data_IF_427985037386
#
_entry.id   IF_427985037386
#
_cell.length_a   1.000
_cell.length_b   1.000
_cell.length_c   1.000
_cell.angle_alpha   90.00
_cell.angle_beta   90.00
_cell.angle_gamma   90.00
#
_symmetry.space_group_name_H-M   'P 1'
#
loop_
_entity.id
_entity.type
_entity.pdbx_description
1 polymer ?
#
# COMPACT_ATOMS: atom_id res chain seq x y z
N UNK A 1 -27.01 3.60 11.42
CA UNK A 1 -26.71 2.87 10.11
C UNK A 1 -25.39 3.58 9.10
N UNK A 2 -25.22 2.80 8.53
CA UNK A 2 -24.12 3.26 7.79
C UNK A 2 -24.50 3.10 6.34
N UNK A 3 -23.65 4.32 5.36
CA UNK A 3 -23.68 4.34 3.94
C UNK A 3 -22.69 3.32 3.59
N UNK A 4 -23.01 2.49 2.87
CA UNK A 4 -21.44 2.05 2.25
C UNK A 4 -20.33 2.55 2.48
N UNK A 5 -19.33 2.05 3.00
CA UNK A 5 -17.86 2.67 2.89
C UNK A 5 -17.68 2.83 1.69
N UNK A 6 -17.18 4.26 1.65
CA UNK A 6 -16.96 4.28 -0.05
C UNK A 6 -15.33 3.54 -0.50
N UNK A 7 -15.58 2.62 -0.95
CA UNK A 7 -14.50 1.96 -1.10
C UNK A 7 -13.75 2.45 -2.65
N UNK A 8 -12.72 2.01 -3.12
CA UNK A 8 -12.02 2.35 -4.58
C UNK A 8 -12.77 1.53 -5.47
N UNK A 9 -13.20 1.99 -6.40
CA UNK A 9 -13.34 0.80 -7.96
C UNK A 9 -13.14 0.09 -8.20
N UNK A 10 -12.89 -0.97 -8.97
CA UNK A 10 -12.23 -1.77 -10.03
C UNK A 10 -11.52 -0.76 -11.19
N UNK A 11 -11.89 0.34 -11.26
CA UNK A 11 -11.42 1.05 -12.42
C UNK A 11 -10.22 1.68 -11.90
N UNK A 12 -10.52 2.37 -11.00
CA UNK A 12 -9.17 3.35 -10.40
C UNK A 12 -8.46 2.37 -9.80
N UNK A 13 -8.46 1.18 -8.96
CA UNK A 13 -7.31 0.70 -8.84
C UNK A 13 -6.59 -0.23 -10.08
N UNK A 14 -6.96 -0.48 -10.98
CA UNK A 14 -6.26 -1.17 -12.15
C UNK A 14 -5.61 0.45 -12.43
N UNK A 15 -6.12 1.74 -12.37
CA UNK A 15 -5.62 2.57 -12.83
C UNK A 15 -4.03 2.93 -11.97
N UNK A 16 -4.41 2.86 -10.80
CA UNK A 16 -3.27 3.13 -9.86
C UNK A 16 -2.28 2.15 -9.82
N UNK A 17 -2.76 0.78 -10.00
CA UNK A 17 -1.70 -0.22 -10.88
C UNK A 17 -0.57 0.10 -11.75
N UNK A 18 -1.22 0.64 -12.76
CA UNK A 18 -0.33 1.18 -14.11
C UNK A 18 0.44 2.53 -13.44
N UNK A 19 -0.26 2.88 -13.04
CA UNK A 19 0.94 4.79 -12.44
C UNK A 19 1.91 3.85 -11.90
N UNK A 20 1.48 2.63 -10.92
CA UNK A 20 3.07 2.51 -10.04
C UNK A 20 4.23 1.60 -10.24
N UNK A 21 3.14 0.68 -11.57
CA UNK A 21 4.29 0.20 -12.34
C UNK A 21 5.12 1.26 -13.76
N UNK A 22 4.69 2.47 -13.61
CA UNK A 22 4.99 3.78 -15.06
C UNK A 22 6.21 4.13 -13.63
N UNK A 23 5.93 4.22 -12.38
CA UNK A 23 6.59 4.95 -11.50
C UNK A 23 7.55 3.67 -11.12
N UNK A 24 7.32 2.89 -10.54
CA UNK A 24 8.89 2.11 -10.78
C UNK A 24 9.53 1.88 -11.36
N UNK A 25 9.25 1.86 -12.76
CA UNK A 25 10.14 1.94 -14.11
C UNK A 25 11.24 3.16 -14.14
N UNK A 26 10.47 3.68 -13.81
CA UNK A 26 11.33 5.17 -13.68
C UNK A 26 12.47 5.13 -12.80
N UNK A 27 12.23 4.59 -11.53
CA UNK A 27 12.88 4.42 -10.22
C UNK A 27 13.87 3.19 -10.27
N UNK A 28 13.70 2.36 -11.08
CA UNK A 28 14.78 1.17 -11.84
C UNK A 28 14.48 -0.07 -11.10
N UNK A 29 12.55 -0.29 -11.10
CA UNK A 29 12.71 -1.69 -10.01
C UNK A 29 11.47 -2.08 -10.83
N UNK A 30 11.61 -3.98 -10.71
CA UNK A 30 10.03 -4.40 -10.69
C UNK A 30 9.60 -4.78 -9.48
N UNK A 31 7.91 -4.23 -9.85
CA UNK A 31 7.31 -4.04 -8.93
C UNK A 31 6.42 -5.21 -8.57
N UNK A 32 5.64 -5.74 -7.61
CA UNK A 32 4.23 -6.43 -7.22
C UNK A 32 3.71 -5.47 -6.59
N UNK A 33 2.34 -5.28 -6.86
CA UNK A 33 1.39 -4.27 -6.55
C UNK A 33 -0.07 -4.66 -6.35
N UNK A 34 -0.56 -4.46 -4.96
CA UNK A 34 -1.56 -4.77 -4.31
C UNK A 34 -2.59 -3.50 -4.20
N UNK A 35 -3.93 -3.81 -4.22
CA UNK A 35 -4.37 -2.20 -3.78
C UNK A 35 -5.96 -3.58 -3.35
N UNK A 36 -6.26 -2.67 -1.99
CA UNK A 36 -7.53 -3.26 -1.11
C UNK A 36 -8.38 -2.50 -1.03
N UNK A 37 -9.71 -3.07 -1.03
CA UNK A 37 -10.76 -2.08 -0.93
C UNK A 37 -10.73 -1.66 0.70
N UNK A 38 -11.73 -0.62 1.35
CA UNK A 38 -11.33 -0.21 2.36
C UNK A 38 -11.58 -1.21 3.47
N UNK A 39 -12.03 -2.20 3.43
CA UNK A 39 -11.93 -3.76 3.97
C UNK A 39 -10.88 -4.18 4.05
N UNK A 40 -9.58 -3.91 3.38
CA UNK A 40 -8.60 -5.31 3.71
C UNK A 40 -8.84 -5.82 2.53
N UNK A 41 -9.84 -6.01 1.39
CA UNK A 41 -10.15 -6.95 0.64
C UNK A 41 -9.33 -6.80 -0.55
N UNK A 42 -8.41 -8.15 -1.24
CA UNK A 42 -8.14 -7.62 -2.44
C UNK A 42 -8.95 -6.52 -3.60
N UNK A 43 -8.74 -6.12 -3.83
CA UNK A 43 -9.38 -5.55 -5.41
C UNK A 43 -8.74 -5.61 -6.79
N UNK A 44 -7.29 -5.35 -6.56
CA UNK A 44 -6.37 -5.12 -7.83
C UNK A 44 -5.29 -6.24 -7.32
N UNK A 45 -4.20 -6.80 -8.29
CA UNK A 45 -2.85 -7.18 -8.07
C UNK A 45 -2.18 -7.10 -9.64
N UNK A 46 -1.05 -7.02 -9.55
CA UNK A 46 -0.04 -7.13 -10.62
C UNK A 46 1.12 -7.38 -9.70
N UNK A 47 1.81 -8.28 -10.47
CA UNK A 47 3.14 -8.52 -10.52
C UNK A 47 3.81 -8.71 -11.76
N UNK A 48 5.39 -7.69 -11.61
CA UNK A 48 6.29 -7.32 -12.54
C UNK A 48 6.56 -8.88 -13.40
N UNK A 49 7.15 -9.20 -14.00
CA UNK A 49 7.68 -10.69 -14.42
C UNK A 49 8.92 -10.51 -13.88
N UNK A 50 9.59 -9.90 -13.45
CA UNK A 50 11.28 -9.72 -12.75
C UNK A 50 10.59 -9.33 -11.26
N UNK A 51 9.62 -9.44 -10.83
CA UNK A 51 9.45 -9.14 -8.65
C UNK A 51 9.32 -10.97 -8.51
N UNK A 52 10.21 -10.96 -7.84
CA UNK A 52 10.17 -12.75 -6.90
C UNK A 52 8.96 -12.50 -6.34
N UNK A 53 8.60 -14.36 -6.03
CA UNK A 53 7.37 -14.15 -6.05
C UNK A 53 6.74 -13.79 -4.63
N UNK A 54 7.85 -13.77 -3.65
CA UNK A 54 7.52 -13.27 -2.16
C UNK A 54 7.29 -11.94 -2.30
N UNK A 55 7.33 -11.08 -3.07
CA UNK A 55 7.13 -9.56 -3.39
C UNK A 55 5.40 -10.22 -3.29
N UNK A 56 4.88 -10.72 -3.72
CA UNK A 56 3.28 -10.31 -3.99
C UNK A 56 2.50 -11.09 -2.80
N UNK A 57 2.88 -11.35 -1.84
CA UNK A 57 2.68 -11.65 -0.36
C UNK A 57 2.75 -9.93 0.68
N UNK A 58 4.12 -9.60 0.27
CA UNK A 58 4.89 -8.47 0.51
C UNK A 58 3.97 -7.25 0.21
N UNK A 59 3.54 -7.14 -0.88
CA UNK A 59 2.53 -6.12 -1.49
C UNK A 59 1.14 -6.21 -0.42
N UNK A 60 0.60 -7.59 -0.90
CA UNK A 60 -0.66 -7.64 -0.54
C UNK A 60 -0.95 -6.84 0.96
N UNK A 61 0.36 -7.80 2.04
CA UNK A 61 -0.05 -7.34 3.26
C UNK A 61 0.65 -5.99 3.61
N UNK A 62 1.28 -5.55 3.04
CA UNK A 62 1.34 -3.87 2.97
C UNK A 62 0.06 -3.25 2.75
N UNK A 63 -0.83 -3.29 1.88
CA UNK A 63 -1.90 -2.85 1.64
C UNK A 63 -2.99 -3.15 2.80
N UNK A 64 -2.91 -4.25 2.83
CA UNK A 64 -4.13 -4.45 4.14
C UNK A 64 -3.48 -3.63 5.56
N UNK A 65 -2.53 -3.62 5.44
CA UNK A 65 -1.48 -2.96 6.79
C UNK A 65 -2.50 -1.61 6.86
N UNK A 66 -2.20 -0.98 5.46
CA UNK A 66 -1.92 0.33 5.28
C UNK A 66 -3.58 0.94 5.65
N UNK A 67 -4.32 0.61 4.90
CA UNK A 67 -5.81 0.08 5.17
C UNK A 67 -6.63 0.11 6.23
N UNK A 68 -5.82 -0.40 7.39
CA UNK A 68 -6.19 -1.01 9.09
C UNK A 68 -6.33 0.04 9.36
N UNK A 69 -5.16 0.94 9.45
CA UNK A 69 -5.36 1.93 10.55
C UNK A 69 -5.32 3.32 9.74
N UNK A 70 -5.09 3.18 8.44
CA UNK A 70 -5.29 4.49 7.63
C UNK A 70 -4.28 4.99 7.82
N UNK A 71 -2.51 4.23 7.76
CA UNK A 71 -1.28 5.22 7.92
C UNK A 71 -0.45 4.26 7.10
N UNK A 72 0.59 4.92 6.47
CA UNK A 72 1.36 4.25 5.79
C UNK A 72 2.44 2.72 6.58
N UNK A 73 2.90 2.51 5.94
CA UNK A 73 3.24 1.22 6.69
C UNK A 73 4.83 1.50 7.60
N UNK A 74 5.79 2.21 6.85
CA UNK A 74 6.50 2.92 7.53
C UNK A 74 6.66 3.24 8.67
N UNK A 75 5.27 4.16 8.99
CA UNK A 75 5.00 4.38 10.42
C UNK A 75 5.13 3.56 11.39
N UNK A 76 4.14 2.31 11.19
CA UNK A 76 4.37 1.52 12.15
C UNK A 76 6.08 1.20 12.85
N UNK A 77 6.83 1.48 12.17
CA UNK A 77 8.10 1.56 12.45
C UNK A 77 8.03 2.32 14.39
N UNK A 78 7.51 3.26 14.18
CA UNK A 78 7.64 3.92 15.38
C UNK A 78 6.88 3.30 16.45
N UNK A 79 5.61 2.80 15.41
CA UNK A 79 4.81 2.18 16.42
C UNK A 79 5.59 1.01 17.49
N UNK A 80 6.03 0.27 16.67
CA UNK A 80 6.79 -1.15 17.05
C UNK A 80 7.88 -0.89 18.57
N UNK A 81 8.44 0.43 17.87
CA UNK A 81 9.79 0.83 18.88
C UNK A 81 9.31 0.97 20.31
N UNK A 82 8.09 0.89 20.54
CA UNK A 82 7.61 1.20 22.04
C UNK A 82 6.90 -0.82 22.34
N UNK A 83 7.84 -0.63 23.45
CA UNK A 83 7.94 -2.42 23.90
C UNK A 83 6.80 -2.94 24.12
N UNK A 84 5.60 -1.77 24.26
CA UNK A 84 4.11 -1.93 24.80
C UNK A 84 3.66 -2.59 23.55
N UNK A 85 4.23 -2.40 22.51
CA UNK A 85 3.38 -2.28 21.12
C UNK A 85 4.22 -3.15 20.47
N UNK A 86 5.24 -3.61 20.92
CA UNK A 86 6.06 -4.17 19.77
C UNK A 86 6.15 -6.07 19.20
N UNK A 87 4.94 -6.33 20.96
CA UNK A 87 4.51 -7.73 20.52
C UNK A 87 3.68 -8.11 18.72
N UNK A 88 2.86 -6.73 18.53
CA UNK A 88 2.39 -6.66 17.04
C UNK A 88 2.91 -7.01 16.24
N UNK A 89 4.31 -7.23 16.33
CA UNK A 89 5.21 -7.82 15.27
C UNK A 89 5.25 -9.13 14.44
N UNK A 90 4.69 -9.57 15.71
CA UNK A 90 4.46 -10.85 15.32
C UNK A 90 3.00 -11.34 15.04
N UNK A 91 1.93 -10.27 14.79
CA UNK A 91 0.80 -10.93 13.51
C UNK A 91 1.23 -11.12 12.26
N UNK A 92 0.78 -12.37 11.66
CA UNK A 92 1.07 -12.98 10.77
C UNK A 92 0.96 -11.84 9.37
N UNK A 93 0.22 -10.88 9.27
CA UNK A 93 -0.19 -9.52 8.40
C UNK A 93 0.32 -8.66 8.18
N UNK A 94 0.48 -8.12 9.66
CA UNK A 94 1.56 -7.00 10.32
C UNK A 94 2.73 -6.63 9.58
N UNK A 95 2.23 -5.35 8.19
CA UNK A 95 3.57 -5.67 7.62
C UNK A 95 4.07 -4.19 7.56
N UNK A 96 5.42 -4.02 8.43
CA UNK A 96 6.03 -2.83 9.11
C UNK A 96 6.85 -2.52 8.13
N UNK A 97 6.88 -2.66 7.23
CA UNK A 97 8.11 -2.20 6.15
C UNK A 97 7.36 -1.27 5.12
N UNK A 98 8.46 -0.14 4.89
CA UNK A 98 7.56 0.91 4.03
C UNK A 98 7.68 0.60 2.24
N UNK A 99 6.10 1.17 1.54
CA UNK A 99 5.72 1.05 0.69
C UNK A 99 4.19 0.39 0.60
N UNK A 100 3.69 0.57 1.58
CA UNK A 100 2.35 0.45 1.90
C UNK A 100 1.69 1.81 1.97
N UNK A 101 0.37 2.58 1.50
CA UNK A 101 -0.48 3.74 1.77
C UNK A 101 -1.62 3.46 1.96
N UNK A 102 -2.50 4.15 2.64
CA UNK A 102 -3.85 4.39 2.86
C UNK A 102 -4.14 4.82 1.76
N UNK A 103 -4.67 4.74 0.71
CA UNK A 103 -5.76 5.42 -0.08
C UNK A 103 -6.77 6.12 0.28
N UNK A 104 -6.61 7.67 0.43
CA UNK A 104 -7.29 8.40 0.70
C UNK A 104 -7.79 9.46 -0.54
N UNK A 105 -9.09 9.68 -0.37
CA UNK A 105 -10.04 10.32 -1.63
C UNK A 105 -11.00 10.81 -0.73
N UNK A 106 -10.56 12.64 -0.59
CA UNK A 106 -11.63 13.56 0.02
C UNK A 106 -11.69 13.22 1.48
N UNK A 107 -10.08 12.87 2.27
CA UNK A 107 -10.19 12.68 3.40
C UNK A 107 -10.53 11.52 4.16
N UNK A 108 -11.46 10.41 3.42
CA UNK A 108 -11.77 9.10 3.24
C UNK A 108 -10.83 8.54 3.15
N UNK A 109 -10.31 7.41 3.96
CA UNK A 109 -10.19 6.10 3.33
C UNK A 109 -10.84 4.97 2.92
N UNK A 110 -10.55 4.49 1.48
CA UNK A 110 -11.01 4.46 0.60
C UNK A 110 -10.27 2.84 -0.21
N UNK A 111 -9.07 2.39 0.46
CA UNK A 111 -8.65 1.19 0.51
C UNK A 111 -7.28 1.06 0.44
N UNK A 112 -6.01 0.48 0.52
CA UNK A 112 -4.72 0.42 0.29
C UNK A 112 -4.11 0.20 -0.37
N UNK A 113 -2.93 0.26 -0.67
CA UNK A 113 -1.52 0.14 -2.25
C UNK A 113 -0.40 -0.27 -1.35
N UNK A 114 0.21 -1.67 -2.20
CA UNK A 114 1.24 -2.07 -1.46
C UNK A 114 2.15 -2.08 -2.24
N UNK A 115 3.18 -1.63 -2.25
CA UNK A 115 3.98 -2.11 -3.26
C UNK A 115 5.50 -2.93 -2.66
N UNK A 116 6.06 -3.37 -3.57
CA UNK A 116 7.43 -4.59 -3.35
C UNK A 116 7.89 -4.42 -4.49
N UNK A 117 9.29 -4.74 -3.98
CA UNK A 117 9.82 -5.49 -5.07
C UNK A 117 11.25 -4.42 -5.31
N UNK A 118 11.66 -3.18 -4.85
CA UNK A 118 12.16 -2.19 -4.49
C UNK A 118 12.94 -2.25 -3.10
N UNK A 119 13.86 -0.87 -2.80
CA UNK A 119 14.26 -1.19 -1.39
C UNK A 119 12.56 -0.27 -1.20
N UNK A 120 12.92 -0.55 0.58
CA UNK A 120 11.76 0.33 1.12
C UNK A 120 11.57 1.68 0.55
N UNK A 121 12.64 2.29 0.51
CA UNK A 121 12.55 3.80 0.12
C UNK A 121 11.54 3.94 -1.39
N UNK A 122 12.06 3.05 -2.25
CA UNK A 122 12.34 3.27 -3.78
C UNK A 122 10.83 2.56 -3.82
N UNK A 123 9.77 1.41 -2.94
CA UNK A 123 8.56 1.26 -2.51
C UNK A 123 7.99 2.40 -2.18
N UNK A 124 8.20 3.30 -1.77
CA UNK A 124 7.52 4.17 -1.34
C UNK A 124 7.52 5.11 -1.96
N UNK A 125 8.54 5.48 -2.82
CA UNK A 125 8.52 6.44 -3.90
C UNK A 125 7.84 6.34 -4.86
N UNK A 126 7.77 5.29 -5.40
CA UNK A 126 6.58 4.48 -6.16
C UNK A 126 5.25 4.61 -5.97
N UNK A 127 5.26 4.43 -4.50
CA UNK A 127 3.73 4.84 -3.90
C UNK A 127 3.04 6.33 -4.08
N UNK A 128 4.05 6.99 -3.31
CA UNK A 128 4.04 8.64 -3.61
C UNK A 128 3.30 8.87 -4.59
N UNK A 129 4.23 9.13 -5.68
CA UNK A 129 4.06 9.11 -7.20
C UNK A 129 3.34 8.38 -7.91
N UNK A 130 2.48 7.38 -7.83
CA UNK A 130 0.97 6.85 -8.26
C UNK A 130 0.32 7.86 -7.65
N UNK A 131 -0.12 7.32 -6.25
CA UNK A 131 -1.12 8.51 -5.55
C UNK A 131 -1.60 9.62 -5.73
N UNK A 132 -0.16 10.58 -6.05
CA UNK A 132 0.02 11.68 -6.41
C UNK A 132 -1.01 12.25 -7.77
N UNK A 133 -0.35 10.92 -8.71
CA UNK A 133 -0.65 11.20 -10.12
C UNK A 133 -2.00 11.22 -10.39
N UNK A 134 -3.13 10.11 -9.40
CA UNK A 134 -4.43 10.26 -9.90
C UNK A 134 -5.14 10.70 -8.86
N UNK A 135 -4.04 12.05 -8.50
CA UNK A 135 -4.97 12.55 -7.54
C UNK A 135 -5.70 12.75 -6.06
N UNK A 136 -4.99 11.29 -5.69
CA UNK A 136 -5.40 10.84 -4.14
C UNK A 136 -4.25 11.77 -3.22
N UNK A 137 -4.66 11.43 -1.69
CA UNK A 137 -4.18 12.59 -1.40
C UNK A 137 -2.73 11.41 -0.52
N UNK A 138 -1.24 12.24 -0.30
CA UNK A 138 -0.52 11.26 0.16
C UNK A 138 0.06 11.65 1.74
N UNK A 139 -0.22 10.59 2.83
CA UNK A 139 -0.57 11.46 4.01
C UNK A 139 0.67 11.88 4.51
N UNK A 140 1.30 12.61 5.44
CA UNK A 140 2.20 13.12 6.00
C UNK A 140 2.44 11.88 7.76
N UNK A 141 3.79 11.42 7.29
CA UNK A 141 4.46 10.67 8.46
C UNK A 141 4.48 10.87 9.63
#
# INVERSE_FOLDING_TARGET
>A
MSSPASSITQAAAGALIAAVHTAAARIGFAAAVAVTDAGGHPKAFDRADAAPFLTAEVALDKAWTAASFHIPTHTWNDYLANARVAPLAGHPRLMAVGGGYPIIDNGRCVGGLGISGGSYEQDQQAAEQALTALGFEVPAH
#
